data_IF_395366382777
#
_entry.id   IF_395366382777
#
_cell.length_a   1.000
_cell.length_b   1.000
_cell.length_c   1.000
_cell.angle_alpha   90.00
_cell.angle_beta   90.00
_cell.angle_gamma   90.00
#
_symmetry.space_group_name_H-M   'P 1'
#
loop_
_entity.id
_entity.type
_entity.pdbx_description
1 polymer ?
#
# COMPACT_ATOMS: atom_id res chain seq x y z
N UNK A 1 -16.86 74.58 -27.94
CA UNK A 1 -16.59 73.35 -28.60
C UNK A 1 -15.40 72.79 -28.23
N UNK A 2 -15.63 71.45 -28.51
CA UNK A 2 -14.36 70.61 -28.17
C UNK A 2 -14.19 69.73 -26.91
N UNK A 3 -14.32 68.60 -27.06
CA UNK A 3 -15.01 67.63 -26.01
C UNK A 3 -13.93 67.05 -25.08
N UNK A 4 -14.04 66.95 -23.83
CA UNK A 4 -13.61 65.74 -22.72
C UNK A 4 -14.00 64.47 -23.42
N UNK A 5 -13.10 63.25 -22.06
CA UNK A 5 -12.17 62.52 -22.64
C UNK A 5 -12.76 60.78 -22.67
N UNK A 6 -11.79 60.33 -23.21
CA UNK A 6 -11.71 58.74 -23.31
C UNK A 6 -12.59 58.39 -21.63
N UNK A 7 -13.21 57.33 -21.83
CA UNK A 7 -12.88 55.89 -21.82
C UNK A 7 -13.59 54.68 -22.07
N UNK A 8 -12.96 53.48 -22.80
CA UNK A 8 -13.24 51.90 -22.11
C UNK A 8 -13.86 51.19 -23.15
N UNK A 9 -13.44 50.42 -23.83
CA UNK A 9 -13.97 48.96 -23.78
C UNK A 9 -15.06 48.70 -25.07
N UNK A 10 -14.71 47.47 -25.78
CA UNK A 10 -15.53 46.21 -26.44
C UNK A 10 -14.86 46.45 -28.40
N UNK A 11 -14.28 45.28 -28.83
CA UNK A 11 -14.74 43.71 -28.79
C UNK A 11 -13.90 43.34 -29.84
N UNK A 12 -14.13 41.75 -29.41
CA UNK A 12 -13.62 40.79 -30.08
C UNK A 12 -12.74 40.45 -31.09
N UNK A 13 -11.85 39.92 -31.15
CA UNK A 13 -11.54 38.63 -32.14
C UNK A 13 -10.55 37.63 -32.16
N UNK A 14 -10.64 36.15 -32.41
CA UNK A 14 -9.54 34.98 -32.57
C UNK A 14 -8.29 34.98 -31.94
N UNK A 15 -8.50 33.80 -31.14
CA UNK A 15 -8.07 32.48 -30.98
C UNK A 15 -7.76 32.35 -32.39
N UNK A 16 -6.39 31.64 -32.11
CA UNK A 16 -5.70 30.54 -32.47
C UNK A 16 -4.80 29.98 -31.52
N UNK A 17 -4.95 29.38 -30.66
CA UNK A 17 -4.01 28.43 -29.59
C UNK A 17 -3.88 26.97 -29.93
N UNK A 18 -3.37 26.37 -30.83
CA UNK A 18 -3.33 25.07 -30.99
C UNK A 18 -2.66 24.55 -29.59
N UNK A 19 -3.89 24.02 -28.73
CA UNK A 19 -3.04 23.15 -27.51
C UNK A 19 -3.32 21.80 -27.89
N UNK A 20 -2.05 21.59 -28.12
CA UNK A 20 -1.47 19.33 -28.41
C UNK A 20 -2.12 18.92 -27.14
N UNK A 21 -3.21 18.25 -27.50
CA UNK A 21 -3.36 17.43 -26.33
C UNK A 21 -2.59 16.41 -26.23
N UNK A 22 -2.19 16.73 -25.82
CA UNK A 22 -0.77 15.71 -25.04
C UNK A 22 -1.82 15.24 -23.98
N UNK A 23 -2.47 13.61 -24.45
CA UNK A 23 -3.08 12.66 -23.14
C UNK A 23 -1.98 12.59 -22.81
N UNK A 24 -3.07 12.69 -21.31
CA UNK A 24 -2.29 12.56 -19.79
C UNK A 24 -2.56 10.68 -19.66
N UNK A 25 -1.61 10.01 -19.57
CA UNK A 25 -1.90 8.90 -19.18
C UNK A 25 -2.37 8.61 -17.46
N UNK A 26 -3.68 8.10 -17.64
CA UNK A 26 -4.28 8.00 -15.98
C UNK A 26 -3.38 7.32 -15.06
N UNK A 27 -3.70 8.48 -13.95
CA UNK A 27 -3.45 8.20 -13.01
C UNK A 27 -2.85 7.17 -12.40
N UNK A 28 -1.34 6.76 -11.92
CA UNK A 28 -0.68 6.18 -10.61
C UNK A 28 -1.62 6.29 -9.22
N UNK A 29 -2.94 5.19 -9.58
CA UNK A 29 -3.86 4.98 -8.26
C UNK A 29 -2.92 4.44 -7.13
N UNK A 30 -1.72 5.33 -6.29
CA UNK A 30 -1.85 5.40 -5.19
C UNK A 30 -3.08 3.86 -4.20
N UNK A 31 -2.63 2.79 -3.95
CA UNK A 31 -3.33 1.90 -3.10
C UNK A 31 -3.23 2.59 -1.89
N UNK A 32 -4.23 2.62 -1.17
CA UNK A 32 -4.49 2.83 0.39
C UNK A 32 -5.65 1.60 1.00
N UNK A 33 -5.69 1.66 2.11
CA UNK A 33 -6.56 1.18 2.81
C UNK A 33 -7.79 1.19 2.59
N UNK A 34 -8.47 -0.14 2.62
CA UNK A 34 -10.00 0.17 2.55
C UNK A 34 -10.56 -0.11 4.27
N UNK A 35 -10.35 1.90 4.28
CA UNK A 35 -11.14 1.41 5.90
C UNK A 35 -12.17 1.07 6.27
N UNK A 36 -12.99 1.19 4.95
CA UNK A 36 -14.09 0.81 5.13
C UNK A 36 -14.78 -0.75 5.39
N UNK A 37 -13.91 -1.42 5.27
CA UNK A 37 -13.71 -2.69 6.18
C UNK A 37 -13.39 -3.28 7.07
N UNK A 38 -12.93 -2.52 7.89
CA UNK A 38 -12.32 -2.11 9.40
C UNK A 38 -13.38 -2.71 10.25
N UNK A 39 -14.49 -1.98 10.21
CA UNK A 39 -15.30 -2.54 11.22
C UNK A 39 -15.35 -4.12 11.05
N UNK A 40 -15.42 -5.28 10.43
CA UNK A 40 -15.00 -6.40 10.10
C UNK A 40 -14.66 -7.03 11.31
N UNK A 41 -13.30 -6.16 12.03
CA UNK A 41 -12.89 -6.74 13.00
C UNK A 41 -13.51 -5.47 14.05
N UNK A 42 -14.45 -6.77 15.13
CA UNK A 42 -15.32 -6.15 16.15
C UNK A 42 -14.32 -5.20 17.12
N UNK A 43 -12.94 -5.33 17.22
CA UNK A 43 -12.37 -5.03 18.65
C UNK A 43 -11.61 -3.73 17.78
N UNK A 44 -11.66 -2.23 18.50
CA UNK A 44 -11.56 -1.13 18.40
C UNK A 44 -9.65 -0.82 18.29
N UNK A 45 -9.12 -1.80 19.56
CA UNK A 45 -7.87 -1.75 19.30
C UNK A 45 -7.18 -2.51 18.48
N UNK A 46 -7.62 -3.27 17.61
CA UNK A 46 -7.32 -4.25 16.70
C UNK A 46 -7.25 -3.39 15.66
N UNK A 47 -8.35 -2.63 15.23
CA UNK A 47 -8.72 -1.90 14.21
C UNK A 47 -7.26 -0.45 13.97
N UNK A 48 -7.49 -0.01 15.31
CA UNK A 48 -6.40 1.19 15.45
C UNK A 48 -4.75 0.69 15.47
N UNK A 49 -4.62 -0.60 15.20
CA UNK A 49 -2.95 -1.28 15.05
C UNK A 49 -2.69 -1.17 13.90
N UNK A 50 -4.09 -2.05 13.51
CA UNK A 50 -3.54 -2.19 11.80
C UNK A 50 -3.55 -0.81 11.15
N UNK A 51 -4.39 0.04 11.36
CA UNK A 51 -4.73 0.87 11.05
C UNK A 51 -3.32 2.43 10.80
N UNK A 52 -2.50 2.46 11.91
CA UNK A 52 -1.52 2.90 12.38
C UNK A 52 -0.11 2.13 11.76
N UNK A 53 -0.14 1.21 11.90
CA UNK A 53 0.95 0.30 11.15
C UNK A 53 0.89 -0.01 9.67
N UNK A 54 -0.15 0.09 9.25
CA UNK A 54 -0.07 -0.04 7.67
C UNK A 54 0.07 1.14 7.22
N UNK A 55 -0.01 2.09 7.46
CA UNK A 55 0.49 3.36 7.34
C UNK A 55 1.93 3.81 6.64
N UNK A 56 3.22 2.43 6.99
CA UNK A 56 4.13 2.47 6.79
C UNK A 56 4.36 1.16 5.59
N UNK A 57 3.38 0.55 5.14
CA UNK A 57 3.25 -0.31 4.29
C UNK A 57 3.63 0.03 2.30
N UNK A 58 4.22 -0.75 2.22
CA UNK A 58 4.11 -0.54 0.52
C UNK A 58 2.39 -0.57 -0.22
N UNK A 59 3.12 -0.73 -1.65
CA UNK A 59 1.58 -0.77 -2.66
C UNK A 59 1.20 -2.08 -1.72
N UNK A 60 2.00 -3.32 -2.17
CA UNK A 60 1.95 -4.54 -2.74
C UNK A 60 1.66 -4.68 -0.94
N UNK A 61 2.18 -4.66 0.24
CA UNK A 61 1.46 -4.75 1.28
C UNK A 61 -0.19 -4.12 2.06
N UNK A 62 -0.11 -3.35 1.40
CA UNK A 62 -1.34 -2.79 1.19
C UNK A 62 -2.80 -3.21 0.64
N UNK A 63 -2.25 -3.95 -0.54
CA UNK A 63 -3.19 -4.49 -1.83
C UNK A 63 -3.41 -5.81 -0.79
N UNK A 64 -2.49 -6.32 -0.67
CA UNK A 64 -2.54 -7.99 0.60
C UNK A 64 -3.38 -8.09 1.56
N UNK A 65 -3.12 -6.42 2.30
CA UNK A 65 -4.40 -6.64 3.70
C UNK A 65 -5.53 -6.22 3.05
N UNK A 66 -5.95 -5.39 2.06
CA UNK A 66 -7.10 -5.04 1.51
C UNK A 66 -7.77 -6.70 0.79
N UNK A 67 -6.71 -7.75 0.25
CA UNK A 67 -7.81 -9.15 0.18
C UNK A 67 -7.98 -9.32 1.19
N UNK A 68 -7.04 -9.72 2.16
CA UNK A 68 -7.49 -9.93 3.23
C UNK A 68 -8.51 -9.80 3.81
N UNK A 69 -9.04 -8.58 4.16
CA UNK A 69 -10.21 -7.96 4.51
C UNK A 69 -11.28 -8.12 3.92
N UNK A 70 -10.94 -8.11 2.64
CA UNK A 70 -11.99 -8.38 1.64
C UNK A 70 -12.53 -10.07 1.93
N UNK A 71 -11.78 -10.70 1.62
CA UNK A 71 -11.75 -12.19 1.50
C UNK A 71 -12.33 -12.93 2.65
N UNK A 72 -12.58 -12.42 3.99
CA UNK A 72 -12.53 -12.91 5.40
C UNK A 72 -13.10 -12.20 6.21
N UNK A 73 -14.01 -12.90 6.76
CA UNK A 73 -14.47 -12.58 8.22
C UNK A 73 -13.53 -12.85 9.41
N UNK A 74 -13.75 -12.03 10.64
CA UNK A 74 -13.19 -12.39 11.22
C UNK A 74 -13.68 -12.78 12.99
N UNK A 75 -13.78 -13.30 13.68
CA UNK A 75 -13.59 -13.67 15.32
C UNK A 75 -12.48 -12.94 15.77
N UNK A 76 -12.37 -12.95 17.11
CA UNK A 76 -11.55 -12.64 18.40
C UNK A 76 -10.11 -12.97 18.37
N UNK A 77 -9.69 -14.38 17.49
CA UNK A 77 -8.64 -14.85 17.64
C UNK A 77 -7.90 -14.54 16.29
N UNK A 78 -8.71 -14.78 15.19
CA UNK A 78 -8.94 -14.19 13.51
C UNK A 78 -8.03 -12.77 13.49
N UNK A 79 -9.10 -11.96 14.03
CA UNK A 79 -8.35 -10.31 14.14
C UNK A 79 -7.27 -9.94 15.06
N UNK A 80 -7.07 -10.79 15.79
CA UNK A 80 -5.97 -10.42 17.20
C UNK A 80 -4.52 -11.02 15.78
N UNK A 81 -4.60 -12.24 15.60
CA UNK A 81 -3.16 -12.85 14.67
C UNK A 81 -3.22 -11.80 13.66
N UNK A 82 -4.02 -11.45 13.12
CA UNK A 82 -3.85 -10.45 11.93
C UNK A 82 -3.38 -8.83 12.33
N UNK A 83 -3.62 -8.47 13.45
CA UNK A 83 -2.83 -7.39 14.06
C UNK A 83 -1.79 -7.65 14.35
N UNK A 84 -1.40 -8.77 15.19
CA UNK A 84 -0.04 -9.15 15.09
C UNK A 84 0.75 -9.43 14.04
N UNK A 85 0.32 -9.59 12.68
CA UNK A 85 0.77 -9.62 11.14
C UNK A 85 1.23 -8.74 11.08
N UNK A 86 0.06 -7.45 11.18
CA UNK A 86 0.06 -6.03 10.40
C UNK A 86 1.61 -5.76 11.30
N UNK A 87 1.49 -5.40 12.42
CA UNK A 87 2.72 -4.96 13.25
C UNK A 87 3.82 -5.68 13.39
N UNK A 88 4.21 -7.20 12.56
CA UNK A 88 5.35 -7.58 12.48
C UNK A 88 5.95 -7.43 11.27
N UNK A 89 4.91 -7.11 10.14
CA UNK A 89 5.10 -6.89 8.76
C UNK A 89 6.06 -5.33 8.60
N UNK A 90 5.40 -4.27 8.95
CA UNK A 90 6.50 -3.55 9.60
C UNK A 90 8.04 -3.60 9.76
N UNK A 91 8.24 -4.79 10.59
CA UNK A 91 9.98 -4.61 11.39
C UNK A 91 10.31 -5.94 10.11
N UNK A 92 9.68 -6.64 9.34
CA UNK A 92 10.10 -8.01 8.36
C UNK A 92 10.93 -7.25 7.35
N UNK A 93 12.45 -7.54 7.81
CA UNK A 93 13.64 -7.07 6.80
C UNK A 93 13.66 -8.99 6.04
N UNK A 94 13.08 -9.03 5.20
CA UNK A 94 13.46 -10.22 4.30
C UNK A 94 15.44 -10.33 3.98
N UNK A 95 16.03 -9.52 4.68
CA UNK A 95 17.66 -10.30 4.39
C UNK A 95 18.35 -9.95 5.74
N UNK A 96 17.13 -10.14 6.97
CA UNK A 96 17.82 -10.33 8.65
C UNK A 96 18.51 -11.12 8.38
N UNK A 97 19.04 -12.06 8.13
CA UNK A 97 20.00 -13.61 8.36
C UNK A 97 20.69 -14.24 7.33
N UNK A 98 20.97 -13.25 6.29
CA UNK A 98 21.81 -13.44 5.31
C UNK A 98 23.29 -13.86 6.23
N UNK A 99 23.82 -14.80 5.84
CA UNK A 99 25.65 -15.69 6.22
C UNK A 99 26.13 -15.43 4.92
N UNK A 100 26.77 -14.75 4.66
CA UNK A 100 27.94 -14.55 3.67
C UNK A 100 29.26 -15.32 4.14
N UNK A 101 28.75 -16.41 3.19
CA UNK A 101 29.96 -17.79 3.32
C UNK A 101 31.09 -17.27 2.70
N UNK A 102 31.83 -16.93 3.55
CA UNK A 102 33.52 -16.97 3.18
C UNK A 102 34.15 -17.43 3.16
N UNK A 103 33.82 -18.98 3.38
CA UNK A 103 34.70 -20.09 3.44
C UNK A 103 34.89 -20.73 1.84
N UNK A 104 35.80 -20.70 1.64
CA UNK A 104 36.29 -20.64 0.03
C UNK A 104 36.33 -22.06 -0.69
N UNK A 105 36.16 -22.98 0.42
CA UNK A 105 36.18 -24.79 0.30
C UNK A 105 34.61 -25.43 0.40
N UNK A 106 33.66 -24.27 1.05
CA UNK A 106 32.08 -24.86 1.38
C UNK A 106 31.13 -24.55 0.04
N UNK A 107 31.02 -24.60 -0.81
CA UNK A 107 30.29 -24.01 -1.85
C UNK A 107 28.92 -24.04 -1.03
N UNK A 108 28.08 -23.48 0.05
CA UNK A 108 27.30 -23.83 1.28
C UNK A 108 26.32 -22.67 0.80
N UNK A 109 25.24 -23.41 -0.16
CA UNK A 109 23.93 -22.31 -0.12
C UNK A 109 23.29 -22.12 0.89
N UNK A 110 23.28 -20.98 1.05
CA UNK A 110 22.76 -19.91 2.74
C UNK A 110 21.38 -20.36 2.61
N UNK A 111 21.32 -21.26 3.98
CA UNK A 111 19.83 -21.76 4.08
C UNK A 111 18.83 -20.78 3.73
N UNK A 112 18.81 -19.47 4.09
CA UNK A 112 17.68 -18.58 3.88
C UNK A 112 17.42 -18.43 2.23
N UNK A 113 18.39 -18.77 1.60
CA UNK A 113 18.52 -18.25 -0.22
C UNK A 113 17.72 -19.55 -0.20
N UNK A 114 17.69 -20.74 0.18
CA UNK A 114 16.99 -21.87 0.03
C UNK A 114 15.72 -22.05 0.83
N UNK A 115 15.40 -21.56 1.52
CA UNK A 115 14.10 -21.44 2.27
C UNK A 115 14.25 -19.73 2.85
N UNK A 116 13.36 -18.83 1.94
CA UNK A 116 13.21 -17.49 2.81
C UNK A 116 12.18 -17.61 3.77
N UNK A 117 12.50 -16.56 4.63
CA UNK A 117 11.32 -16.31 5.35
C UNK A 117 10.16 -15.90 5.07
N UNK A 118 8.92 -16.46 5.31
CA UNK A 118 7.59 -15.96 4.80
C UNK A 118 7.48 -14.47 5.30
N UNK A 119 7.06 -13.37 4.87
CA UNK A 119 6.56 -12.13 4.87
C UNK A 119 5.57 -12.44 5.90
N UNK A 120 5.07 -11.82 7.28
CA UNK A 120 4.03 -11.66 8.37
C UNK A 120 2.23 -12.18 7.81
N UNK A 121 2.47 -11.03 6.60
CA UNK A 121 1.10 -10.99 5.91
C UNK A 121 0.76 -11.76 5.39
N UNK A 122 1.48 -12.60 4.12
CA UNK A 122 1.62 -13.57 3.63
C UNK A 122 1.44 -15.06 4.19
N UNK A 123 2.30 -15.32 5.36
CA UNK A 123 1.86 -16.21 6.53
C UNK A 123 0.68 -16.01 6.92
N UNK A 124 -0.27 -15.27 7.81
CA UNK A 124 -0.95 -14.88 7.96
C UNK A 124 -2.17 -15.78 6.97
N UNK A 125 -1.93 -15.23 5.63
CA UNK A 125 -2.79 -15.28 4.48
C UNK A 125 -3.00 -16.77 4.33
N UNK A 126 -1.70 -17.56 4.32
CA UNK A 126 -1.54 -18.99 4.49
C UNK A 126 -2.22 -19.72 5.47
N UNK A 127 -2.51 -19.45 6.21
CA UNK A 127 -3.39 -19.88 7.90
C UNK A 127 -4.81 -19.88 7.80
N UNK A 128 -5.27 -18.41 6.86
CA UNK A 128 -6.40 -19.04 6.82
C UNK A 128 -6.80 -19.71 5.96
N UNK A 129 -6.43 -19.48 4.67
CA UNK A 129 -6.50 -20.58 3.89
C UNK A 129 -6.72 -22.74 4.12
N UNK A 130 -5.74 -22.95 4.95
CA UNK A 130 -5.45 -23.63 5.11
C UNK A 130 -5.91 -24.11 6.40
N UNK A 131 -6.73 -23.08 7.73
CA UNK A 131 -6.40 -23.85 9.09
C UNK A 131 -7.32 -22.54 9.88
N UNK A 132 -7.64 -21.54 9.17
CA UNK A 132 -8.32 -20.47 10.06
C UNK A 132 -9.55 -19.70 9.67
#
# INVERSE_FOLDING_TARGET
>A
MRTIPDPSFKTAAAIFAIIHASAIPPQHKIMTLKTDLLPKINNEDYQRLILKHSAEFSEGEIRLLNEILEKFAFDVVQAQALAQAVMQQVRFDPNAYHIDSDDEDTTGICPHCINPPMPPLRDYLVWRETRG
#
